data_IF_344280273268
#
_entry.id   IF_344280273268
#
_cell.length_a   1.000
_cell.length_b   1.000
_cell.length_c   1.000
_cell.angle_alpha   90.00
_cell.angle_beta   90.00
_cell.angle_gamma   90.00
#
_symmetry.space_group_name_H-M   'P 1'
#
loop_
_entity.id
_entity.type
_entity.pdbx_description
1 polymer ?
#
# COMPACT_ATOMS: atom_id res chain seq x y z
N UNK A 1 8.40 -28.86 -15.54
CA UNK A 1 9.49 -27.31 -15.82
C UNK A 1 9.41 -26.68 -14.20
N UNK A 2 10.67 -26.57 -14.31
CA UNK A 2 11.51 -26.11 -12.93
C UNK A 2 10.77 -24.85 -12.35
N UNK A 3 10.23 -24.68 -11.40
CA UNK A 3 9.48 -23.21 -10.78
C UNK A 3 10.33 -22.53 -10.82
N UNK A 4 10.87 -21.41 -11.24
CA UNK A 4 12.12 -20.74 -10.13
C UNK A 4 11.10 -19.79 -9.49
N UNK A 5 11.73 -20.14 -8.09
CA UNK A 5 10.78 -19.06 -7.39
C UNK A 5 11.66 -17.90 -7.06
N UNK A 6 11.21 -16.81 -7.54
CA UNK A 6 11.65 -15.67 -7.09
C UNK A 6 11.33 -15.30 -5.45
N UNK A 7 12.33 -15.79 -4.59
CA UNK A 7 12.25 -15.48 -3.21
C UNK A 7 12.86 -13.96 -3.24
N UNK A 8 11.77 -13.15 -3.33
CA UNK A 8 11.54 -11.71 -2.35
C UNK A 8 11.76 -11.68 -1.42
N UNK A 9 12.96 -11.21 -1.18
CA UNK A 9 13.19 -11.84 0.84
C UNK A 9 12.47 -10.63 1.50
N UNK A 10 11.39 -10.36 1.99
CA UNK A 10 11.07 -9.76 3.06
C UNK A 10 11.03 -9.88 4.35
N UNK A 11 11.98 -8.61 4.26
CA UNK A 11 12.97 -8.81 5.64
C UNK A 11 11.75 -8.61 7.50
N UNK A 12 10.94 -9.83 7.53
CA UNK A 12 10.38 -9.87 8.92
C UNK A 12 11.53 -9.98 9.78
N UNK A 13 11.63 -8.33 10.15
CA UNK A 13 12.69 -8.39 11.81
C UNK A 13 11.51 -9.04 12.89
N UNK A 14 11.93 -9.91 12.90
CA UNK A 14 11.35 -10.86 14.13
C UNK A 14 12.10 -10.35 15.59
N UNK A 15 11.07 -9.18 15.84
CA UNK A 15 11.12 -8.89 17.37
C UNK A 15 11.13 -9.44 18.06
N UNK A 16 12.18 -10.43 18.69
CA UNK A 16 12.61 -11.24 20.10
C UNK A 16 12.40 -10.10 21.26
N UNK A 17 11.45 -10.11 21.75
CA UNK A 17 11.57 -9.78 23.00
C UNK A 17 11.70 -10.48 23.71
N UNK A 18 13.55 -10.08 24.24
CA UNK A 18 14.24 -10.60 25.60
C UNK A 18 14.07 -9.18 26.74
N UNK A 19 13.40 -9.60 27.92
CA UNK A 19 12.75 -8.20 29.11
C UNK A 19 14.18 -8.39 29.86
N UNK A 20 14.10 -6.83 30.58
CA UNK A 20 14.79 -6.35 32.02
C UNK A 20 16.08 -6.70 32.32
N UNK A 21 16.46 -6.08 32.35
CA UNK A 21 17.85 -6.04 33.58
C UNK A 21 18.42 -4.67 34.02
N UNK A 22 18.15 -4.23 34.83
CA UNK A 22 18.70 -2.68 35.37
C UNK A 22 19.77 -2.79 36.41
N UNK A 23 20.69 -2.00 35.52
CA UNK A 23 21.71 -1.58 37.21
C UNK A 23 22.13 -0.36 36.34
N UNK A 24 22.35 0.77 37.53
CA UNK A 24 22.71 2.17 37.65
C UNK A 24 24.51 1.91 38.46
N UNK A 25 24.74 2.51 37.90
CA UNK A 25 26.37 2.75 38.85
C UNK A 25 26.98 4.15 38.20
N UNK A 26 27.33 5.13 38.55
CA UNK A 26 27.78 6.57 39.06
C UNK A 26 29.20 6.26 39.15
N UNK A 27 30.23 6.79 38.34
CA UNK A 27 31.03 7.86 39.30
C UNK A 27 31.39 8.94 38.43
N UNK A 28 31.41 9.97 39.33
CA UNK A 28 32.32 11.06 38.90
C UNK A 28 33.93 10.92 39.24
N UNK A 29 34.53 11.86 38.57
CA UNK A 29 34.95 13.04 38.16
C UNK A 29 36.25 13.85 37.66
N UNK A 30 35.75 15.16 37.89
CA UNK A 30 37.74 15.42 37.88
C UNK A 30 38.26 15.87 36.23
N UNK A 31 39.14 16.76 35.45
CA UNK A 31 39.28 17.80 35.76
C UNK A 31 39.47 18.85 34.67
N UNK A 32 38.91 20.28 34.16
CA UNK A 32 39.75 21.39 34.19
C UNK A 32 40.44 21.85 32.92
N UNK A 33 40.71 22.70 31.58
CA UNK A 33 39.85 23.84 31.33
C UNK A 33 40.52 24.09 30.31
N UNK A 34 40.10 24.49 29.16
CA UNK A 34 40.45 25.64 28.43
C UNK A 34 39.54 26.73 28.11
N UNK A 35 39.60 28.03 28.36
CA UNK A 35 38.79 29.24 27.77
C UNK A 35 39.08 30.00 26.45
N UNK A 36 37.97 30.48 25.78
CA UNK A 36 38.05 31.35 25.03
C UNK A 36 36.39 32.05 24.58
N UNK A 37 35.26 32.72 25.07
CA UNK A 37 35.26 33.83 24.93
C UNK A 37 34.95 33.81 23.30
N UNK A 38 33.47 34.37 23.04
CA UNK A 38 32.60 35.73 23.25
C UNK A 38 31.73 35.44 22.28
N UNK A 39 30.32 36.21 22.99
CA UNK A 39 29.69 37.06 22.34
C UNK A 39 27.91 36.23 21.75
N UNK A 40 26.94 36.48 22.57
CA UNK A 40 25.39 36.29 22.03
C UNK A 40 24.74 36.88 20.87
N UNK A 41 24.17 36.39 19.94
CA UNK A 41 23.04 37.18 19.21
C UNK A 41 22.02 36.29 19.25
N UNK A 42 20.98 36.75 19.77
CA UNK A 42 19.85 35.81 19.60
C UNK A 42 19.22 36.33 18.72
N UNK A 43 18.89 35.05 17.94
CA UNK A 43 17.34 35.03 17.14
C UNK A 43 16.27 34.02 17.30
N UNK A 44 15.48 34.17 17.32
CA UNK A 44 13.99 33.05 17.64
C UNK A 44 13.94 31.51 17.22
N UNK A 45 12.98 30.58 17.21
CA UNK A 45 12.88 29.68 16.50
C UNK A 45 11.97 29.96 15.08
N UNK A 46 13.00 30.27 13.99
CA UNK A 46 12.54 29.61 12.88
C UNK A 46 11.87 28.43 12.26
N UNK A 47 10.54 28.38 12.12
CA UNK A 47 10.15 26.62 11.14
C UNK A 47 10.89 26.48 10.65
N UNK A 48 11.67 25.40 10.50
CA UNK A 48 12.30 24.46 9.69
C UNK A 48 11.35 24.32 8.68
N UNK A 49 10.70 24.65 8.13
CA UNK A 49 9.76 24.34 6.48
C UNK A 49 10.27 24.89 5.21
N UNK A 50 11.22 24.05 4.70
CA UNK A 50 11.75 23.78 3.81
C UNK A 50 13.22 23.08 3.55
N UNK A 51 13.19 21.79 3.69
CA UNK A 51 14.35 21.06 3.21
C UNK A 51 14.27 20.95 1.58
N UNK A 52 14.38 21.86 0.96
CA UNK A 52 14.61 22.05 -0.77
C UNK A 52 15.69 20.87 -0.70
N UNK A 53 15.15 19.82 -0.86
CA UNK A 53 16.08 18.73 -1.41
C UNK A 53 16.86 18.99 -2.57
N UNK A 54 18.32 19.04 -2.56
CA UNK A 54 18.86 19.49 -3.96
C UNK A 54 19.17 18.37 -4.77
N UNK A 55 18.40 18.38 -5.85
CA UNK A 55 18.88 17.59 -6.94
C UNK A 55 19.79 17.99 -8.06
N UNK A 56 20.66 17.23 -7.76
CA UNK A 56 21.36 17.42 -8.61
C UNK A 56 21.45 16.70 -10.22
N UNK A 57 21.38 17.24 -11.32
CA UNK A 57 21.37 16.89 -12.46
C UNK A 57 20.64 15.56 -12.96
N UNK A 58 19.55 15.92 -13.38
CA UNK A 58 18.87 14.39 -14.07
C UNK A 58 18.99 14.09 -14.94
N UNK A 59 20.49 14.33 -15.98
CA UNK A 59 20.94 13.84 -17.25
C UNK A 59 22.03 12.75 -16.48
N UNK A 60 22.30 11.74 -15.10
CA UNK A 60 22.94 11.04 -15.19
C UNK A 60 22.69 10.22 -14.12
N UNK A 61 21.42 9.75 -13.94
CA UNK A 61 20.90 8.70 -12.93
C UNK A 61 21.52 7.45 -13.50
N UNK A 62 22.34 6.52 -12.42
CA UNK A 62 22.73 5.06 -12.25
C UNK A 62 21.81 4.31 -12.03
N UNK A 63 20.91 3.73 -12.82
CA UNK A 63 20.00 2.65 -12.72
C UNK A 63 20.59 1.16 -12.13
N UNK A 64 21.58 1.15 -11.99
CA UNK A 64 22.29 -0.04 -11.52
C UNK A 64 22.66 0.24 -9.93
N UNK A 65 22.57 1.36 -9.72
CA UNK A 65 22.57 1.61 -8.22
C UNK A 65 21.52 1.29 -7.11
N UNK A 66 21.77 0.43 -6.21
CA UNK A 66 20.55 0.31 -5.11
C UNK A 66 20.39 1.23 -3.95
N UNK A 67 19.52 2.17 -4.89
CA UNK A 67 18.62 3.35 -4.18
C UNK A 67 17.55 2.68 -3.05
N UNK A 68 18.03 1.48 -2.44
CA UNK A 68 16.84 1.26 -1.03
C UNK A 68 17.88 1.66 0.45
N UNK A 69 18.75 1.80 0.20
CA UNK A 69 19.77 3.06 1.41
C UNK A 69 19.43 4.21 1.26
N UNK A 70 19.55 4.92 0.21
CA UNK A 70 19.19 6.35 0.03
C UNK A 70 17.55 6.61 0.59
N UNK A 71 16.35 6.08 -0.20
CA UNK A 71 15.13 5.27 0.01
C UNK A 71 14.90 5.37 1.27
N UNK A 72 15.00 4.47 2.64
CA UNK A 72 15.50 4.45 3.89
C UNK A 72 15.87 5.74 4.46
N UNK A 73 16.79 6.20 4.16
CA UNK A 73 17.45 7.90 4.84
C UNK A 73 16.30 8.59 4.59
N UNK A 74 15.84 9.06 3.54
CA UNK A 74 14.91 9.78 2.97
C UNK A 74 13.24 9.40 4.13
N UNK A 75 12.72 8.51 4.28
CA UNK A 75 11.90 7.90 4.69
C UNK A 75 12.08 8.29 6.46
N UNK A 76 13.18 7.53 6.79
CA UNK A 76 13.80 8.10 8.34
C UNK A 76 13.99 9.46 8.68
N UNK A 77 14.39 10.35 7.52
CA UNK A 77 14.00 11.74 7.72
C UNK A 77 12.72 12.29 7.79
N UNK A 78 11.95 11.59 6.66
CA UNK A 78 10.45 12.64 6.67
C UNK A 78 9.88 12.03 8.28
N UNK A 79 9.69 10.93 8.58
CA UNK A 79 9.03 9.56 9.98
C UNK A 79 9.66 10.78 11.23
N UNK A 80 11.29 11.10 11.41
CA UNK A 80 11.42 12.05 12.54
C UNK A 80 11.22 13.64 12.20
N UNK A 81 10.72 14.10 10.97
CA UNK A 81 10.75 15.59 11.21
C UNK A 81 9.20 15.94 11.15
N UNK A 82 8.26 15.13 11.18
CA UNK A 82 6.80 14.92 10.58
C UNK A 82 6.43 15.73 11.97
N UNK A 83 5.01 16.25 12.47
CA UNK A 83 4.54 16.77 13.06
C UNK A 83 3.12 15.87 13.63
N UNK A 84 2.97 15.11 13.14
CA UNK A 84 1.93 14.64 12.97
C UNK A 84 2.03 13.01 11.94
N UNK A 85 1.43 12.24 12.05
CA UNK A 85 0.62 11.01 10.99
C UNK A 85 0.28 11.68 10.12
N UNK A 86 -1.03 12.26 9.76
CA UNK A 86 -1.31 12.85 8.51
C UNK A 86 0.05 13.43 7.87
N UNK A 87 1.05 14.24 8.33
CA UNK A 87 1.89 15.15 7.81
C UNK A 87 3.25 14.56 7.44
N UNK A 88 2.92 13.62 8.18
CA UNK A 88 4.14 12.02 7.39
C UNK A 88 3.87 11.66 6.37
N UNK A 89 3.04 11.05 6.40
CA UNK A 89 2.00 10.31 4.75
C UNK A 89 1.86 11.36 3.64
N UNK A 90 1.64 12.90 4.37
CA UNK A 90 1.84 13.88 2.86
C UNK A 90 3.10 14.24 2.42
N UNK A 91 4.53 14.13 3.44
CA UNK A 91 5.83 14.26 2.86
C UNK A 91 6.30 13.01 2.07
N UNK A 92 5.78 11.87 2.91
CA UNK A 92 5.93 10.74 1.87
C UNK A 92 6.23 10.59 0.87
N UNK A 93 4.91 11.16 0.28
CA UNK A 93 4.48 11.34 -1.26
C UNK A 93 5.42 12.48 -1.70
N UNK A 94 5.90 13.53 -1.30
CA UNK A 94 7.28 14.19 -1.38
C UNK A 94 8.55 13.54 -2.13
N UNK A 95 8.52 12.31 -1.36
CA UNK A 95 9.56 11.77 -1.47
C UNK A 95 9.29 10.80 -3.03
N UNK A 96 8.00 10.40 -3.30
CA UNK A 96 7.44 10.14 -4.31
C UNK A 96 7.92 10.89 -5.50
N UNK A 97 7.72 11.96 -5.61
CA UNK A 97 7.53 13.27 -6.47
C UNK A 97 9.35 13.57 -6.38
N UNK A 98 10.49 13.32 -5.60
CA UNK A 98 11.78 13.23 -6.01
C UNK A 98 12.18 12.08 -6.91
N UNK A 99 11.55 10.66 -6.14
CA UNK A 99 12.11 9.27 -6.98
C UNK A 99 11.52 9.25 -9.25
N UNK A 100 10.21 9.96 -8.88
CA UNK A 100 9.51 10.39 -9.95
C UNK A 100 10.47 10.84 -10.85
N UNK A 101 10.97 11.81 -10.35
CA UNK A 101 11.87 13.28 -11.49
C UNK A 101 13.51 12.62 -12.01
N UNK A 102 13.62 11.43 -11.04
CA UNK A 102 14.79 10.52 -11.11
C UNK A 102 14.31 9.42 -12.81
N UNK A 103 13.27 8.90 -11.88
CA UNK A 103 12.44 7.77 -12.84
C UNK A 103 12.13 8.14 -14.27
N UNK A 104 11.84 9.62 -14.52
CA UNK A 104 11.99 10.38 -15.76
C UNK A 104 13.24 10.43 -16.85
N UNK A 105 14.56 10.20 -16.00
CA UNK A 105 15.63 10.06 -17.02
C UNK A 105 15.55 8.19 -17.40
N UNK A 106 14.90 7.32 -17.25
CA UNK A 106 14.34 6.52 -17.64
C UNK A 106 14.59 6.35 -19.02
N UNK A 107 15.40 5.56 -20.53
CA UNK A 107 15.37 5.70 -21.82
C UNK A 107 14.50 4.08 -22.11
N UNK A 108 15.03 3.15 -21.33
CA UNK A 108 15.07 1.64 -21.55
C UNK A 108 13.67 0.78 -20.96
N UNK A 109 13.06 -0.27 -21.62
CA UNK A 109 12.11 -1.06 -20.70
C UNK A 109 12.77 -1.26 -19.17
N UNK A 110 14.08 -1.77 -19.31
CA UNK A 110 14.76 -2.14 -18.04
C UNK A 110 15.15 -1.30 -17.28
N UNK A 111 15.61 0.01 -17.72
CA UNK A 111 15.43 1.26 -16.44
C UNK A 111 14.40 1.30 -16.18
N UNK A 112 13.44 1.68 -16.62
CA UNK A 112 11.88 1.71 -15.95
C UNK A 112 11.25 0.73 -15.31
N UNK A 113 11.45 -0.84 -15.76
CA UNK A 113 11.51 -1.71 -14.58
C UNK A 113 12.08 -1.38 -13.63
N UNK A 114 12.89 -1.24 -13.28
CA UNK A 114 14.25 -1.02 -12.02
C UNK A 114 13.22 0.16 -11.26
N UNK A 115 13.45 1.47 -12.29
CA UNK A 115 12.77 2.46 -11.49
C UNK A 115 11.20 2.59 -10.72
N UNK A 116 10.40 2.05 -11.70
CA UNK A 116 9.45 1.70 -10.81
C UNK A 116 8.95 1.09 -9.51
N UNK A 117 10.32 0.25 -8.80
CA UNK A 117 10.53 -0.45 -8.20
C UNK A 117 10.75 0.56 -6.53
N UNK A 118 11.37 1.37 -7.00
CA UNK A 118 11.55 2.45 -5.68
C UNK A 118 10.16 3.21 -5.11
N UNK A 119 9.38 3.04 -5.90
CA UNK A 119 7.77 3.70 -5.14
C UNK A 119 7.31 2.71 -4.58
N UNK A 120 7.29 1.56 -4.67
CA UNK A 120 7.11 0.46 -4.28
C UNK A 120 7.78 0.10 -2.77
N UNK A 121 8.98 0.55 -3.32
CA UNK A 121 10.42 0.29 -1.63
C UNK A 121 10.08 1.48 -0.80
N UNK A 122 9.85 2.85 -1.35
CA UNK A 122 9.32 3.95 -0.32
C UNK A 122 8.41 3.43 0.42
N UNK A 123 7.07 2.64 -0.36
CA UNK A 123 5.88 3.03 0.51
C UNK A 123 5.84 1.34 1.67
N UNK A 124 6.92 0.78 1.04
CA UNK A 124 7.11 -0.68 2.16
C UNK A 124 8.01 -0.24 3.18
N UNK A 125 9.10 0.62 3.08
CA UNK A 125 10.05 1.35 4.20
C UNK A 125 9.12 1.69 5.40
N UNK A 126 7.93 2.68 4.58
CA UNK A 126 7.02 3.28 5.72
C UNK A 126 6.44 2.67 6.23
N UNK A 127 5.49 1.77 5.44
CA UNK A 127 4.41 0.28 6.23
C UNK A 127 5.30 -0.32 7.23
N UNK A 128 6.44 -0.86 7.06
CA UNK A 128 7.26 -1.41 8.26
C UNK A 128 7.61 -0.37 9.22
N UNK A 129 7.79 1.01 8.94
CA UNK A 129 8.39 2.05 10.15
C UNK A 129 6.89 2.11 10.81
N UNK A 130 5.73 2.69 10.30
CA UNK A 130 4.75 2.56 10.90
C UNK A 130 4.18 1.30 11.63
N UNK A 131 4.55 0.06 11.19
CA UNK A 131 3.74 -1.33 12.02
C UNK A 131 5.22 -1.34 13.25
N UNK A 132 6.32 -0.98 13.19
CA UNK A 132 7.19 -0.78 14.09
C UNK A 132 6.94 0.12 15.31
N UNK A 133 5.97 1.27 15.14
CA UNK A 133 5.85 2.37 16.05
C UNK A 133 4.33 1.73 16.72
N UNK A 134 4.19 1.04 15.51
CA UNK A 134 2.28 0.61 15.89
C UNK A 134 2.38 -0.28 16.91
N UNK A 135 3.08 -1.09 16.85
CA UNK A 135 3.36 -2.75 17.87
C UNK A 135 4.05 -2.07 19.15
N UNK A 136 4.79 -0.91 19.08
CA UNK A 136 5.20 -0.05 20.34
C UNK A 136 4.62 0.09 21.26
N UNK A 137 3.07 0.53 20.30
CA UNK A 137 2.15 2.12 21.27
C UNK A 137 0.54 1.01 21.56
N UNK A 138 0.46 -0.18 20.58
CA UNK A 138 -0.79 -0.47 20.88
C UNK A 138 -0.84 -1.79 22.11
N UNK A 139 -2.27 -2.17 22.36
CA UNK A 139 -2.57 -3.04 23.25
C UNK A 139 -2.92 -4.19 22.60
N UNK A 140 -2.33 -5.44 23.40
CA UNK A 140 -1.50 -6.55 23.08
C UNK A 140 -3.05 -7.22 21.80
N UNK A 141 -4.33 -6.95 22.38
CA UNK A 141 -5.22 -7.70 21.78
C UNK A 141 -6.13 -6.73 20.65
N UNK A 142 -5.34 -5.20 20.26
CA UNK A 142 -5.58 -4.42 18.87
C UNK A 142 -4.29 -5.07 18.14
N UNK A 143 -3.52 -5.40 18.98
CA UNK A 143 -2.23 -5.65 18.20
C UNK A 143 -2.12 -7.09 17.60
N UNK A 144 -2.67 -8.27 18.43
CA UNK A 144 -3.14 -9.45 17.88
C UNK A 144 -4.03 -9.41 16.42
N UNK A 145 -4.81 -8.30 16.37
CA UNK A 145 -6.11 -8.53 15.72
C UNK A 145 -5.57 -8.06 14.27
N UNK A 146 -4.71 -6.47 14.31
CA UNK A 146 -3.79 -5.76 13.41
C UNK A 146 -2.80 -6.81 12.67
N UNK A 147 -1.95 -8.17 13.44
CA UNK A 147 -1.14 -8.70 13.28
C UNK A 147 -1.89 -9.90 12.26
N UNK A 148 -2.93 -10.33 12.42
CA UNK A 148 -3.41 -10.92 11.70
C UNK A 148 -4.14 -10.68 10.17
N UNK A 149 -4.91 -10.03 10.37
CA UNK A 149 -5.22 -8.58 9.21
C UNK A 149 -3.39 -8.59 7.92
N UNK A 150 -2.50 -8.00 8.28
CA UNK A 150 -1.76 -8.06 8.09
C UNK A 150 -1.28 -9.24 7.46
N UNK A 151 -0.84 -10.49 8.06
CA UNK A 151 -0.46 -12.02 7.36
C UNK A 151 -1.68 -12.55 6.58
N UNK A 152 -2.81 -11.91 6.76
CA UNK A 152 -3.62 -12.59 5.67
C UNK A 152 -3.75 -10.79 3.95
N UNK A 153 -3.01 -10.24 4.11
CA UNK A 153 -3.11 -9.53 3.55
C UNK A 153 -1.87 -9.42 2.63
N UNK A 154 -0.52 -10.12 3.56
CA UNK A 154 0.64 -10.27 2.83
C UNK A 154 0.75 -11.49 1.79
N UNK A 155 -0.01 -12.89 2.80
CA UNK A 155 -0.28 -13.48 1.85
C UNK A 155 -1.45 -14.01 0.59
N UNK A 156 -2.01 -12.68 0.52
CA UNK A 156 -3.09 -12.85 -0.43
C UNK A 156 -2.27 -11.40 -1.64
N UNK A 157 -1.18 -11.48 -1.23
CA UNK A 157 -0.12 -9.98 -2.18
C UNK A 157 -0.02 -10.48 -3.62
N UNK A 158 0.17 -11.79 -3.77
CA UNK A 158 0.68 -12.53 -5.44
C UNK A 158 -0.22 -12.61 -6.05
N UNK A 159 -1.85 -13.47 -5.41
CA UNK A 159 -2.79 -13.92 -5.51
C UNK A 159 -3.71 -13.18 -6.12
N UNK A 160 -3.89 -11.82 -5.74
CA UNK A 160 -4.41 -10.43 -5.75
C UNK A 160 -3.68 -9.59 -6.87
N UNK A 161 -2.17 -9.74 -7.39
CA UNK A 161 -1.42 -9.48 -8.23
C UNK A 161 -1.75 -10.16 -9.35
N UNK A 162 -1.46 -11.14 -9.33
CA UNK A 162 -2.24 -11.88 -10.84
C UNK A 162 -3.75 -11.99 -11.59
N UNK A 163 -4.46 -11.20 -10.06
CA UNK A 163 -5.53 -11.41 -10.39
C UNK A 163 -6.16 -9.43 -11.21
N UNK A 164 -5.70 -9.05 -10.67
CA UNK A 164 -5.28 -7.32 -11.19
C UNK A 164 -4.67 -7.60 -12.44
N UNK A 165 -3.41 -7.69 -12.75
CA UNK A 165 -2.97 -8.02 -13.99
C UNK A 165 -3.60 -9.29 -15.66
N UNK A 166 -3.73 -10.37 -14.39
CA UNK A 166 -3.93 -11.17 -15.67
C UNK A 166 -2.49 -12.24 -15.73
N UNK A 167 -3.00 -13.41 -16.11
CA UNK A 167 -1.73 -14.23 -16.24
C UNK A 167 -0.74 -14.22 -17.75
N UNK A 168 -1.34 -13.04 -19.02
CA UNK A 168 -0.94 -13.56 -20.08
C UNK A 168 0.12 -12.06 -19.84
N UNK A 169 0.34 -11.37 -19.16
CA UNK A 169 0.82 -10.28 -19.02
C UNK A 169 2.06 -10.81 -18.23
N UNK A 170 1.96 -11.87 -17.77
CA UNK A 170 3.34 -12.07 -16.78
C UNK A 170 4.91 -12.97 -17.55
N UNK A 171 4.40 -12.81 -18.81
CA UNK A 171 5.74 -13.08 -19.69
C UNK A 171 5.96 -11.85 -20.48
N UNK A 172 5.54 -10.59 -20.45
CA UNK A 172 5.45 -9.65 -20.81
C UNK A 172 7.01 -8.51 -20.63
N UNK A 173 8.11 -7.93 -21.39
CA UNK A 173 8.55 -7.19 -20.46
C UNK A 173 8.43 -5.65 -19.86
N UNK A 174 7.15 -5.93 -19.74
CA UNK A 174 6.40 -4.39 -19.10
C UNK A 174 6.17 -4.78 -17.58
N UNK A 175 5.73 -6.43 -17.78
CA UNK A 175 5.11 -7.28 -16.48
C UNK A 175 5.88 -6.32 -15.23
N UNK A 176 6.76 -6.44 -15.19
CA UNK A 176 7.89 -5.55 -13.59
C UNK A 176 7.39 -4.24 -13.10
N UNK A 177 7.44 -3.79 -14.61
CA UNK A 177 6.98 -2.29 -13.74
C UNK A 177 5.48 -2.14 -13.66
N UNK A 178 4.74 -3.16 -14.20
CA UNK A 178 2.79 -2.78 -13.89
C UNK A 178 2.77 -3.92 -12.71
N UNK A 179 3.39 -4.49 -11.99
CA UNK A 179 3.64 -5.08 -10.74
C UNK A 179 3.83 -4.34 -9.91
N UNK A 180 4.92 -4.15 -10.04
CA UNK A 180 5.45 -2.73 -9.05
C UNK A 180 4.61 -1.11 -8.66
N UNK A 181 3.94 -1.23 -9.67
CA UNK A 181 3.04 0.43 -9.90
C UNK A 181 1.52 -0.49 -9.02
N UNK A 182 1.64 -2.00 -8.83
CA UNK A 182 -0.04 -2.19 -8.60
C UNK A 182 0.53 -2.64 -6.96
N UNK A 183 2.02 -3.03 -6.77
CA UNK A 183 2.36 -3.49 -5.15
C UNK A 183 2.67 -1.84 -4.17
N UNK A 184 3.02 -0.92 -4.81
CA UNK A 184 2.97 0.28 -5.36
C UNK A 184 1.78 0.97 -4.28
N UNK A 185 1.04 0.87 -4.90
CA UNK A 185 -0.61 1.01 -4.66
C UNK A 185 -1.19 0.13 -3.53
N UNK A 186 -0.99 -0.91 -3.72
CA UNK A 186 -1.82 -1.71 -2.08
C UNK A 186 -1.02 -1.50 -1.23
N UNK A 187 0.61 -1.20 -0.86
CA UNK A 187 1.18 -1.02 -0.02
C UNK A 187 1.18 0.78 0.64
N UNK A 188 0.85 1.80 -0.21
CA UNK A 188 0.39 2.66 0.38
C UNK A 188 -1.13 2.41 1.03
N UNK A 189 -2.34 2.26 0.21
CA UNK A 189 -2.85 1.94 1.06
C UNK A 189 -3.32 1.13 2.30
N UNK A 190 -2.57 0.11 2.14
CA UNK A 190 -1.97 -0.74 3.68
C UNK A 190 -1.47 0.64 4.83
N UNK A 191 -0.15 1.37 4.09
CA UNK A 191 0.44 2.26 4.94
C UNK A 191 -0.60 3.52 5.75
N UNK A 192 -1.95 3.89 4.89
CA UNK A 192 -3.27 5.07 5.64
C UNK A 192 -3.71 3.96 6.54
N UNK A 193 -4.04 2.61 6.34
CA UNK A 193 -4.70 1.86 7.58
C UNK A 193 -4.23 2.13 8.53
N UNK A 194 -2.71 1.35 8.70
CA UNK A 194 -2.13 1.58 9.56
C UNK A 194 -2.01 2.41 10.49
N UNK A 195 -1.72 3.60 9.57
CA UNK A 195 -1.49 4.78 10.45
C UNK A 195 -2.86 5.37 10.85
N UNK A 196 -3.57 5.40 10.30
CA UNK A 196 -5.37 5.45 11.08
C UNK A 196 -5.33 4.83 12.19
N UNK A 197 -4.92 3.44 12.14
CA UNK A 197 -4.94 2.96 13.27
C UNK A 197 -3.99 3.72 14.66
N UNK A 198 -2.95 3.68 14.38
CA UNK A 198 -2.19 4.40 15.14
C UNK A 198 -2.17 5.81 15.57
N UNK A 199 -2.90 6.57 14.14
CA UNK A 199 -3.37 7.72 14.81
C UNK A 199 -4.43 7.77 16.33
N UNK A 200 -5.50 6.53 15.47
CA UNK A 200 -6.08 6.50 16.92
C UNK A 200 -5.57 6.00 18.13
N UNK A 201 -4.36 5.32 18.76
CA UNK A 201 -3.55 5.39 19.81
C UNK A 201 -3.39 6.53 20.44
N UNK A 202 -3.05 7.49 19.75
CA UNK A 202 -1.79 8.06 20.18
C UNK A 202 -2.86 9.87 20.10
N UNK A 203 -4.24 9.15 19.97
CA UNK A 203 -5.42 10.87 19.53
C UNK A 203 -4.79 11.28 18.71
N UNK A 204 -4.52 11.30 17.99
CA UNK A 204 -4.43 12.48 16.76
C UNK A 204 -5.23 11.89 16.32
N UNK A 205 -5.73 13.57 15.10
CA UNK A 205 -6.44 13.64 14.02
C UNK A 205 -6.05 13.10 12.49
N UNK A 206 -6.66 12.42 11.84
CA UNK A 206 -6.09 11.58 10.44
C UNK A 206 -7.35 11.62 10.24
N UNK A 207 -7.11 11.65 8.27
CA UNK A 207 -8.19 11.88 7.23
C UNK A 207 -7.89 10.93 6.47
N UNK A 208 -8.61 9.63 6.43
CA UNK A 208 -8.72 8.77 5.33
C UNK A 208 -8.84 9.28 4.12
N UNK A 209 -7.99 9.16 2.96
CA UNK A 209 -8.19 9.53 1.75
C UNK A 209 -9.37 8.93 0.99
N UNK A 210 -9.82 9.25 -0.14
CA UNK A 210 -10.89 9.16 -0.84
C UNK A 210 -10.44 7.76 -1.66
N UNK A 211 -11.56 6.62 -1.82
CA UNK A 211 -10.93 5.84 -2.65
C UNK A 211 -12.15 6.07 -3.71
N UNK A 212 -12.25 5.43 -5.01
CA UNK A 212 -12.91 5.36 -6.17
C UNK A 212 -13.75 4.72 -5.69
N UNK A 213 -15.41 5.65 -6.33
CA UNK A 213 -16.76 4.41 -6.46
C UNK A 213 -16.72 3.87 -6.86
N UNK A 214 -15.83 3.81 -8.16
CA UNK A 214 -15.97 3.09 -9.05
C UNK A 214 -15.31 1.93 -9.85
N UNK A 215 -13.78 1.81 -9.13
CA UNK A 215 -12.95 1.26 -9.76
C UNK A 215 -12.22 0.63 -8.19
N UNK A 216 -11.52 -0.54 -8.03
CA UNK A 216 -10.98 -1.54 -7.20
C UNK A 216 -10.74 -2.92 -7.39
N UNK A 217 -10.20 -3.17 -6.34
CA UNK A 217 -10.03 -4.84 -6.17
C UNK A 217 -10.69 -5.26 -4.43
N UNK A 218 -11.31 -5.99 -4.28
CA UNK A 218 -12.20 -6.49 -3.41
C UNK A 218 -11.78 -8.04 -3.08
N UNK A 219 -11.69 -7.98 -2.11
CA UNK A 219 -11.41 -10.14 -1.76
C UNK A 219 -12.44 -10.18 -0.35
N UNK A 220 -13.18 -11.19 -0.66
CA UNK A 220 -13.45 -11.66 0.82
C UNK A 220 -12.43 -13.12 0.72
N UNK A 221 -11.81 -12.90 1.76
CA UNK A 221 -10.45 -14.34 2.17
C UNK A 221 -11.05 -14.84 3.37
N UNK A 222 -12.77 -14.96 3.82
CA UNK A 222 -13.53 -15.73 4.95
C UNK A 222 -12.70 -15.80 6.42
N UNK A 223 -11.39 -14.79 6.54
CA UNK A 223 -10.59 -14.44 7.28
C UNK A 223 -9.54 -15.03 7.38
N UNK A 224 -9.06 -15.97 6.23
CA UNK A 224 -7.91 -16.67 5.90
C UNK A 224 -6.80 -15.71 5.26
N UNK A 225 -5.48 -16.31 4.24
CA UNK A 225 -4.58 -15.84 4.29
C UNK A 225 -4.81 -16.17 2.45
N UNK A 226 -6.16 -16.71 1.95
CA UNK A 226 -6.48 -16.96 0.76
C UNK A 226 -7.94 -16.35 -0.15
N UNK A 227 -7.09 -15.74 -1.22
CA UNK A 227 -8.45 -15.48 -2.07
C UNK A 227 -9.66 -16.18 -2.49
N UNK A 228 -10.82 -16.09 -1.79
CA UNK A 228 -12.06 -17.17 -1.91
C UNK A 228 -12.84 -16.19 -2.58
N UNK A 229 -13.65 -15.64 -2.74
CA UNK A 229 -14.09 -14.44 -4.03
C UNK A 229 -13.15 -13.15 -4.42
N UNK A 230 -13.17 -12.70 -5.40
CA UNK A 230 -12.36 -11.60 -5.90
C UNK A 230 -14.15 -10.70 -6.25
N UNK A 231 -14.19 -9.39 -6.51
CA UNK A 231 -14.85 -8.54 -7.05
C UNK A 231 -13.82 -7.25 -7.83
N UNK A 232 -13.23 -6.85 -8.98
CA UNK A 232 -12.40 -6.13 -9.82
C UNK A 232 -12.99 -5.37 -10.38
N UNK A 233 -13.22 -4.13 -10.37
CA UNK A 233 -14.04 -2.72 -11.25
C UNK A 233 -12.80 -1.97 -11.63
N UNK A 234 -12.30 -1.95 -13.34
CA UNK A 234 -11.32 -1.60 -13.98
C UNK A 234 -11.72 -0.64 -15.07
N UNK A 235 -11.13 0.30 -15.77
CA UNK A 235 -11.11 0.30 -17.18
C UNK A 235 -10.52 -0.53 -17.95
N UNK A 236 -11.31 -0.99 -18.99
CA UNK A 236 -10.89 -1.79 -19.70
C UNK A 236 -10.31 -1.49 -21.12
N UNK A 237 -8.94 -1.70 -21.70
CA UNK A 237 -8.26 -1.43 -22.78
C UNK A 237 -8.68 -0.97 -24.24
N UNK A 238 -10.10 -1.25 -23.95
CA UNK A 238 -11.10 -0.33 -25.24
C UNK A 238 -11.71 0.75 -24.50
N UNK A 239 -11.46 1.26 -23.79
CA UNK A 239 -12.08 2.37 -22.68
C UNK A 239 -12.77 1.86 -21.83
N UNK A 240 -13.95 0.98 -21.68
CA UNK A 240 -15.30 0.24 -21.37
C UNK A 240 -14.76 -0.11 -20.01
N UNK A 241 -16.07 0.19 -18.97
CA UNK A 241 -15.81 -0.13 -17.72
C UNK A 241 -16.06 -1.60 -17.53
N UNK A 242 -15.50 -2.57 -16.84
CA UNK A 242 -15.16 -3.40 -17.08
C UNK A 242 -14.86 -4.30 -15.65
N UNK A 243 -15.93 -5.65 -15.22
CA UNK A 243 -15.92 -6.02 -13.81
C UNK A 243 -15.81 -7.42 -14.40
N UNK A 244 -14.57 -8.11 -13.11
CA UNK A 244 -14.46 -9.09 -12.99
C UNK A 244 -14.94 -9.95 -11.21
N UNK A 245 -15.74 -10.77 -11.90
CA UNK A 245 -16.67 -11.60 -10.52
C UNK A 245 -16.16 -12.95 -9.85
N UNK A 246 -15.80 -12.90 -9.27
CA UNK A 246 -15.04 -14.63 -9.09
C UNK A 246 -15.63 -15.10 -7.56
N UNK A 247 -16.20 -16.02 -7.42
CA UNK A 247 -16.69 -16.26 -6.34
C UNK A 247 -16.74 -17.87 -5.78
N UNK A 248 -16.39 -17.84 -5.07
CA UNK A 248 -16.11 -19.53 -4.64
C UNK A 248 -17.51 -20.20 -4.64
N UNK A 249 -16.55 -21.15 -5.70
CA UNK A 249 -17.90 -22.56 -5.66
C UNK A 249 -18.84 -22.48 -6.75
N UNK A 250 -19.14 -20.88 -7.41
CA UNK A 250 -19.89 -20.68 -8.23
C UNK A 250 -19.18 -20.34 -9.61
N UNK A 251 -17.80 -19.57 -9.43
CA UNK A 251 -17.10 -19.36 -10.50
C UNK A 251 -16.70 -18.16 -11.01
N UNK A 252 -16.35 -17.57 -12.05
CA UNK A 252 -15.80 -16.50 -12.47
C UNK A 252 -16.86 -16.02 -13.67
N UNK A 253 -16.95 -14.62 -13.62
CA UNK A 253 -18.18 -14.13 -14.39
C UNK A 253 -17.35 -12.67 -14.78
N UNK A 254 -17.29 -12.38 -16.41
CA UNK A 254 -16.75 -11.05 -16.57
C UNK A 254 -17.61 -10.69 -17.21
N UNK A 255 -18.04 -9.57 -17.11
CA UNK A 255 -18.86 -8.06 -17.74
C UNK A 255 -18.59 -7.02 -17.62
N UNK A 256 -19.56 -5.89 -18.23
CA UNK A 256 -19.35 -4.70 -17.99
C UNK A 256 -20.44 -3.87 -16.94
N UNK A 257 -19.84 -3.06 -16.74
CA UNK A 257 -20.99 -2.16 -15.69
C UNK A 257 -21.02 -0.64 -16.21
N UNK A 258 -22.24 -0.03 -15.79
CA UNK A 258 -22.71 1.53 -15.96
C UNK A 258 -22.57 2.31 -14.60
N UNK A 259 -21.84 3.15 -14.36
CA UNK A 259 -22.33 4.07 -13.31
C UNK A 259 -23.42 4.69 -13.80
N UNK A 260 -24.30 4.65 -12.74
CA UNK A 260 -25.77 5.65 -12.58
C UNK A 260 -25.75 6.73 -11.77
N UNK A 261 -24.38 7.28 -10.68
CA UNK A 261 -24.33 8.57 -10.55
C UNK A 261 -24.36 8.22 -8.90
N UNK A 262 -25.34 7.11 -8.55
CA UNK A 262 -26.34 7.44 -7.17
C UNK A 262 -25.28 6.03 -6.72
N UNK A 263 -24.07 5.94 -6.82
CA UNK A 263 -23.25 5.12 -6.25
C UNK A 263 -23.48 3.68 -6.38
N UNK A 264 -24.62 3.04 -7.38
CA UNK A 264 -24.43 1.56 -7.40
C UNK A 264 -24.38 1.73 -8.95
N UNK A 265 -23.29 0.59 -9.33
CA UNK A 265 -22.74 0.38 -11.15
C UNK A 265 -23.30 -1.16 -11.01
N UNK A 266 -24.38 -0.58 -12.24
CA UNK A 266 -24.93 -1.80 -13.14
C UNK A 266 -24.47 -2.74 -13.77
N UNK A 267 -23.97 -3.83 -13.51
CA UNK A 267 -23.34 -4.81 -13.82
C UNK A 267 -24.41 -5.72 -15.62
N UNK A 268 -23.35 -6.31 -15.96
CA UNK A 268 -24.39 -7.54 -17.10
C UNK A 268 -22.82 -8.19 -17.14
N UNK A 269 -23.17 -9.62 -17.88
CA UNK A 269 -22.31 -10.53 -17.55
C UNK A 269 -21.64 -10.39 -19.48
N UNK A 270 -20.80 -10.92 -20.14
CA UNK A 270 -20.55 -10.78 -21.28
C UNK A 270 -21.28 -11.74 -22.06
N UNK A 271 -21.46 -12.68 -21.22
CA UNK A 271 -22.61 -14.09 -22.02
C UNK A 271 -24.38 -13.61 -21.58
N UNK A 272 -24.49 -12.76 -21.07
CA UNK A 272 -25.64 -12.23 -20.69
C UNK A 272 -26.63 -12.95 -19.97
N UNK A 273 -25.95 -13.85 -18.80
CA UNK A 273 -26.63 -14.65 -18.33
C UNK A 273 -27.12 -14.33 -17.03
N UNK A 274 -26.30 -13.06 -16.52
CA UNK A 274 -26.35 -12.62 -15.18
C UNK A 274 -26.13 -10.94 -15.43
N UNK A 275 -27.44 -10.55 -14.96
CA UNK A 275 -27.12 -9.00 -14.26
C UNK A 275 -27.16 -8.58 -13.07
N UNK A 276 -26.71 -7.66 -12.37
CA UNK A 276 -26.33 -7.52 -11.03
C UNK A 276 -25.89 -5.61 -10.59
N UNK A 277 -25.79 -5.51 -9.40
CA UNK A 277 -25.52 -4.20 -8.89
C UNK A 277 -24.19 -4.20 -7.76
N UNK A 278 -23.37 -3.61 -8.02
CA UNK A 278 -22.15 -3.66 -7.74
C UNK A 278 -21.86 -2.42 -6.70
N UNK A 279 -21.53 -2.47 -5.63
CA UNK A 279 -21.69 -1.21 -4.10
C UNK A 279 -20.23 -1.06 -3.95
N UNK A 280 -19.64 -0.06 -4.31
CA UNK A 280 -18.12 0.51 -3.33
C UNK A 280 -18.30 1.07 -2.27
N UNK A 281 -18.05 0.19 -1.13
CA UNK A 281 -18.09 1.45 -0.02
C UNK A 281 -16.89 1.99 0.64
N UNK A 282 -16.00 1.95 -0.39
CA UNK A 282 -14.69 2.82 0.16
C UNK A 282 -13.40 1.85 0.87
N UNK A 283 -13.28 2.31 1.89
CA UNK A 283 -12.68 1.53 3.08
C UNK A 283 -13.15 -0.42 3.06
N UNK A 284 -14.84 -0.45 3.26
CA UNK A 284 -15.23 -1.14 3.66
C UNK A 284 -15.28 -2.17 3.20
N UNK A 285 -14.79 -2.57 1.59
CA UNK A 285 -14.94 -3.21 0.65
C UNK A 285 -16.17 -3.05 -0.42
N UNK A 286 -16.61 -4.34 -0.93
CA UNK A 286 -17.65 -3.81 -1.61
C UNK A 286 -18.45 -5.15 -1.63
N UNK A 287 -19.61 -4.97 -2.30
CA UNK A 287 -20.41 -6.14 -2.66
C UNK A 287 -21.33 -6.09 -3.95
N UNK A 288 -21.87 -7.35 -4.36
CA UNK A 288 -22.54 -7.55 -5.83
C UNK A 288 -23.77 -8.34 -5.20
N UNK A 289 -24.56 -8.03 -5.87
CA UNK A 289 -25.89 -8.28 -5.80
C UNK A 289 -26.87 -8.80 -7.12
N UNK A 290 -27.39 -9.98 -7.37
CA UNK A 290 -27.89 -10.39 -8.44
C UNK A 290 -29.41 -9.76 -8.73
N UNK A 291 -29.32 -9.53 -9.84
CA UNK A 291 -30.83 -8.85 -10.04
C UNK A 291 -31.51 -9.83 -11.19
N UNK A 292 -30.79 -10.30 -12.19
CA UNK A 292 -31.45 -10.71 -13.21
C UNK A 292 -30.41 -12.14 -13.38
N UNK A 293 -31.11 -12.84 -13.94
CA UNK A 293 -30.35 -14.41 -14.11
C UNK A 293 -31.45 -14.94 -15.51
N UNK A 294 -30.55 -15.62 -16.51
CA UNK A 294 -31.00 -16.47 -17.79
C UNK A 294 -30.47 -17.42 -17.69
N UNK A 295 -31.48 -18.47 -18.26
CA UNK A 295 -31.05 -20.16 -18.20
C UNK A 295 -30.49 -20.63 -17.07
N UNK A 296 -30.09 -21.71 -17.13
CA UNK A 296 -29.74 -22.51 -16.12
C UNK A 296 -28.32 -21.72 -15.45
N UNK A 297 -28.49 -21.01 -14.09
CA UNK A 297 -27.67 -19.89 -13.38
C UNK A 297 -26.96 -21.24 -12.20
N UNK A 298 -26.14 -20.80 -11.65
CA UNK A 298 -25.58 -21.20 -10.50
C UNK A 298 -25.73 -20.09 -9.05
N UNK A 299 -26.08 -18.66 -10.04
CA UNK A 299 -26.64 -17.32 -9.02
C UNK A 299 -27.70 -17.81 -8.89
N UNK A 300 -28.36 -17.14 -8.02
CA UNK A 300 -29.96 -16.98 -7.52
C UNK A 300 -29.62 -14.97 -7.68
N UNK A 301 -30.73 -15.42 -8.06
CA UNK A 301 -31.79 -13.99 -8.24
C UNK A 301 -31.91 -13.06 -6.57
N UNK A 302 -31.59 -11.99 -6.37
CA UNK A 302 -31.79 -11.46 -4.79
C UNK A 302 -29.88 -11.93 -3.86
N UNK A 303 -29.66 -12.71 -4.45
CA UNK A 303 -28.06 -13.42 -3.83
C UNK A 303 -27.31 -11.96 -3.62
N UNK A 304 -26.65 -11.73 -2.40
CA UNK A 304 -25.54 -10.68 -2.51
C UNK A 304 -24.66 -10.89 -1.64
N UNK A 305 -23.14 -11.18 -2.86
CA UNK A 305 -21.88 -11.55 -2.00
C UNK A 305 -21.14 -10.11 -1.68
N UNK A 306 -20.13 -9.98 -0.61
CA UNK A 306 -19.35 -8.94 0.15
C UNK A 306 -17.80 -9.28 0.08
N UNK A 307 -17.95 -8.46 -0.36
CA UNK A 307 -15.89 -8.77 -0.46
C UNK A 307 -15.17 -7.30 0.66
N UNK A 308 -14.81 -8.08 1.51
CA UNK A 308 -15.04 -7.42 2.71
C UNK A 308 -13.36 -6.21 2.70
N UNK A 309 -12.31 -7.07 1.98
CA UNK A 309 -11.27 -6.66 2.16
C UNK A 309 -10.52 -5.64 0.62
N UNK A 310 -10.15 -4.82 1.26
CA UNK A 310 -10.22 -3.41 -0.28
C UNK A 310 -8.72 -3.33 0.05
N UNK A 311 -8.19 -3.80 -1.56
CA UNK A 311 -6.77 -3.45 -2.24
C UNK A 311 -6.18 -2.04 -2.44
#
# INVERSE_FOLDING_TARGET
MKKRLYMMTLILMAGLCIGCGKERKESKDLNIESRSSQVEEQSGPESRENNDIELNDKSNVDFTYDYSGDIKADVDDVVSGSASLQKELENIEKIIEKYTLLAEAAQTQGEMNISSEWFFVIWDTELNNLWGRFGNCADQQTKEKMLKEQRNWIAMKEEVTLLNLGSVEENGSIYPALQNSFLEKITKNRAYVLANELAKIKGESFVMPEKSAKYGLFVDNQGTGNVYSSLITRQGWEGNDEAIISIYRQGKKEGTFVDNGNGELTFTSDDGSIKGIIKINGWDGASFKVTETSGESVFSVGEEVKFLFAF
#
